data_IF_798818174612
#
_entry.id   IF_798818174612
#
_cell.length_a   1.000
_cell.length_b   1.000
_cell.length_c   1.000
_cell.angle_alpha   90.00
_cell.angle_beta   90.00
_cell.angle_gamma   90.00
#
_symmetry.space_group_name_H-M   'P 1'
#
loop_
_entity.id
_entity.type
_entity.pdbx_description
1 polymer ?
#
# COMPACT_ATOMS: atom_id res chain seq x y z
N UNK A 1 1.60 20.89 7.18
CA UNK A 1 2.32 21.05 8.48
C UNK A 1 2.73 20.25 9.59
N UNK A 2 3.97 19.76 10.06
CA UNK A 2 4.17 19.03 11.04
C UNK A 2 5.19 19.68 12.18
N UNK A 3 4.72 20.17 13.22
CA UNK A 3 5.55 21.31 14.10
C UNK A 3 5.88 22.11 13.61
N UNK A 4 4.29 22.82 13.22
CA UNK A 4 4.25 24.11 13.07
C UNK A 4 5.13 24.57 11.14
N UNK A 5 5.87 23.30 10.41
CA UNK A 5 6.68 23.73 9.52
C UNK A 5 5.85 23.25 8.42
N UNK A 6 6.26 23.43 7.11
CA UNK A 6 5.65 22.49 5.68
C UNK A 6 6.61 21.22 5.80
N UNK A 7 5.99 20.36 5.46
CA UNK A 7 6.74 19.44 4.95
C UNK A 7 6.18 18.89 3.83
N UNK A 8 6.96 18.29 2.65
CA UNK A 8 6.67 17.22 1.38
C UNK A 8 7.08 16.31 1.90
N UNK A 9 6.34 14.98 1.36
CA UNK A 9 6.16 14.00 1.83
C UNK A 9 5.67 12.81 0.24
N UNK A 10 6.49 11.93 -0.10
CA UNK A 10 6.21 11.00 -0.81
C UNK A 10 6.22 9.75 -0.53
N UNK A 11 5.21 8.96 -0.97
CA UNK A 11 5.20 7.65 -0.91
C UNK A 11 4.83 6.57 -1.94
N UNK A 12 5.83 5.20 -2.11
CA UNK A 12 5.56 5.08 -3.58
C UNK A 12 5.77 3.53 -3.10
N UNK A 13 5.40 2.73 -4.26
CA UNK A 13 6.20 1.42 -4.80
C UNK A 13 6.69 1.18 -5.90
N UNK A 14 8.11 0.15 -6.13
CA UNK A 14 8.44 0.20 -7.52
C UNK A 14 7.82 -1.62 -7.44
N UNK A 15 7.59 -1.76 -8.74
CA UNK A 15 7.20 -3.30 -9.05
C UNK A 15 7.41 -3.93 -10.20
N UNK A 16 8.14 -4.31 -10.31
CA UNK A 16 9.02 -5.37 -12.16
C UNK A 16 7.91 -5.83 -12.53
N UNK A 17 8.02 -6.32 -13.59
CA UNK A 17 6.90 -7.31 -14.59
C UNK A 17 7.33 -8.21 -14.49
N UNK A 18 8.98 -8.42 -14.68
CA UNK A 18 9.32 -10.28 -14.46
C UNK A 18 9.10 -10.75 -13.80
N UNK A 19 9.36 -9.93 -12.21
CA UNK A 19 9.90 -10.77 -10.80
C UNK A 19 8.25 -10.88 -10.69
N UNK A 20 7.23 -10.24 -11.01
CA UNK A 20 5.78 -10.64 -10.60
C UNK A 20 5.43 -12.07 -11.65
N UNK A 21 5.93 -11.58 -12.63
CA UNK A 21 5.58 -12.95 -13.50
C UNK A 21 6.21 -14.30 -13.30
N UNK A 22 7.48 -14.01 -13.07
CA UNK A 22 8.11 -15.52 -12.23
C UNK A 22 7.83 -16.11 -11.01
N UNK A 23 6.76 -15.08 -10.00
CA UNK A 23 6.17 -15.13 -8.63
C UNK A 23 4.74 -16.10 -9.31
N UNK A 24 4.26 -15.20 -10.22
CA UNK A 24 2.66 -15.70 -9.96
C UNK A 24 2.14 -15.31 -11.70
N UNK A 25 2.90 -15.52 -12.45
CA UNK A 25 2.98 -15.60 -14.00
C UNK A 25 2.06 -14.59 -14.39
N UNK A 26 2.14 -13.27 -13.71
CA UNK A 26 1.36 -12.51 -14.18
C UNK A 26 2.02 -10.35 -14.31
N UNK A 27 1.81 -9.95 -15.17
CA UNK A 27 2.27 -8.93 -15.50
C UNK A 27 1.93 -7.70 -13.81
N UNK A 28 3.22 -6.81 -13.60
CA UNK A 28 2.82 -6.03 -12.35
C UNK A 28 1.48 -4.95 -12.33
N UNK A 29 0.78 -4.97 -13.04
CA UNK A 29 -0.44 -3.90 -12.81
C UNK A 29 -1.35 -4.98 -12.39
N UNK A 30 -1.30 -6.10 -12.83
CA UNK A 30 -2.51 -7.00 -12.57
C UNK A 30 -2.01 -7.73 -10.88
N UNK A 31 -0.73 -7.26 -10.23
CA UNK A 31 -0.03 -7.80 -9.14
C UNK A 31 -0.31 -6.88 -8.47
N UNK A 32 -0.18 -5.51 -9.15
CA UNK A 32 -0.21 -4.63 -7.47
C UNK A 32 -1.30 -3.92 -7.30
N UNK A 33 -2.29 -4.64 -8.40
CA UNK A 33 -3.72 -4.49 -7.67
C UNK A 33 -4.26 -5.77 -7.15
N UNK A 34 -4.29 -7.22 -7.22
CA UNK A 34 -4.68 -8.08 -6.47
C UNK A 34 -4.19 -8.73 -5.37
N UNK A 35 -2.53 -7.73 -5.35
CA UNK A 35 -1.87 -7.72 -3.47
C UNK A 35 -2.73 -7.31 -2.26
N UNK A 36 -3.40 -5.76 -2.77
CA UNK A 36 -3.97 -5.21 -2.08
C UNK A 36 -5.28 -5.55 -1.73
N UNK A 37 -6.06 -6.28 -2.92
CA UNK A 37 -7.15 -6.71 -2.82
C UNK A 37 -7.33 -8.28 -2.01
N UNK A 38 -5.94 -8.82 -1.89
CA UNK A 38 -5.84 -9.84 -0.57
C UNK A 38 -5.33 -9.26 0.50
N UNK A 39 -4.90 -8.31 0.65
CA UNK A 39 -4.73 -8.16 2.05
C UNK A 39 -6.45 -7.18 2.81
N UNK A 40 -7.04 -6.32 1.86
CA UNK A 40 -7.81 -6.14 2.28
C UNK A 40 -8.91 -6.47 3.01
N UNK A 41 -8.89 -8.02 1.62
CA UNK A 41 -10.05 -9.11 2.41
C UNK A 41 -9.48 -9.67 3.64
N UNK A 42 -7.95 -9.97 3.95
CA UNK A 42 -7.40 -10.85 4.65
C UNK A 42 -7.48 -9.75 5.88
N UNK A 43 -7.33 -8.27 6.21
CA UNK A 43 -7.97 -7.42 7.38
C UNK A 43 -9.47 -7.29 7.59
N UNK A 44 -10.12 -7.24 6.90
CA UNK A 44 -11.76 -8.02 7.30
C UNK A 44 -11.74 -9.05 7.98
N UNK A 45 -11.07 -10.24 7.66
CA UNK A 45 -11.56 -11.79 7.72
C UNK A 45 -10.79 -11.98 9.35
N UNK A 46 -10.18 -11.05 9.65
CA UNK A 46 -8.87 -11.42 10.46
C UNK A 46 -9.41 -10.59 11.71
N UNK A 47 -10.30 -9.60 11.44
CA UNK A 47 -11.68 -8.37 12.43
C UNK A 47 -10.72 -6.90 12.36
N UNK A 48 -9.34 -6.87 12.26
CA UNK A 48 -8.36 -5.81 12.09
C UNK A 48 -9.16 -4.43 11.17
N UNK A 49 -9.80 -4.35 10.07
CA UNK A 49 -11.05 -3.87 9.69
C UNK A 49 -12.03 -4.01 9.35
N UNK A 50 -13.08 -4.74 10.39
CA UNK A 50 -13.76 -5.55 10.44
C UNK A 50 -14.93 -4.36 11.54
N UNK A 51 -15.85 -3.47 10.80
CA UNK A 51 -16.88 -2.16 11.28
C UNK A 51 -18.16 -2.53 10.34
N UNK A 52 -19.07 -2.70 10.87
CA UNK A 52 -20.34 -2.10 10.08
C UNK A 52 -20.36 -0.91 9.48
N UNK A 53 -20.91 -0.77 8.40
CA UNK A 53 -21.60 0.03 7.28
C UNK A 53 -20.49 -0.25 5.63
N UNK A 54 -20.38 1.38 5.04
CA UNK A 54 -19.68 0.93 3.93
C UNK A 54 -18.24 1.87 4.48
N UNK A 55 -17.28 1.37 4.27
CA UNK A 55 -16.21 2.53 4.35
C UNK A 55 -14.70 2.42 2.93
N UNK A 56 -14.27 3.48 2.98
CA UNK A 56 -13.47 3.81 2.16
C UNK A 56 -11.96 3.04 2.70
N UNK A 57 -10.44 2.74 2.42
CA UNK A 57 -9.59 2.22 2.71
C UNK A 57 -8.80 3.56 3.77
N UNK A 58 -8.88 4.76 3.53
CA UNK A 58 -8.47 5.69 4.13
C UNK A 58 -9.24 5.72 5.47
N UNK A 59 -10.53 5.32 6.00
CA UNK A 59 -11.26 5.49 7.29
C UNK A 59 -10.89 4.18 8.45
N UNK A 60 -9.49 3.68 7.43
CA UNK A 60 -9.22 2.51 8.53
C UNK A 60 -7.74 2.78 8.70
N UNK A 61 -7.16 2.07 10.00
CA UNK A 61 -6.52 2.27 10.30
C UNK A 61 -5.33 1.60 9.19
N UNK A 62 -4.63 2.07 8.96
CA UNK A 62 -3.20 1.54 7.30
C UNK A 62 -2.27 0.98 8.31
N UNK A 63 -1.11 0.97 9.64
CA UNK A 63 -0.59 0.72 9.81
C UNK A 63 -0.40 -1.08 9.79
N UNK A 64 -1.34 -1.80 9.93
CA UNK A 64 -1.41 -3.40 9.99
C UNK A 64 -1.24 -3.71 8.21
N UNK A 65 -2.06 -3.27 7.17
CA UNK A 65 -1.79 -2.74 5.72
C UNK A 65 -0.69 -2.64 5.38
N UNK A 66 0.02 -1.28 5.48
CA UNK A 66 1.36 -1.07 5.13
C UNK A 66 2.16 -1.98 5.64
N UNK A 67 2.34 -2.72 6.98
CA UNK A 67 3.29 -3.80 7.19
C UNK A 67 2.92 -4.94 6.35
N UNK A 68 1.37 -5.17 6.05
CA UNK A 68 1.35 -6.70 4.88
C UNK A 68 1.66 -5.76 3.35
N UNK A 69 1.63 -5.13 2.79
CA UNK A 69 2.19 -4.88 1.68
C UNK A 69 3.64 -4.98 1.62
N UNK A 70 4.72 -4.53 2.67
CA UNK A 70 6.25 -5.44 3.01
C UNK A 70 5.92 -6.26 2.50
N UNK A 71 5.34 -7.43 3.16
CA UNK A 71 5.57 -8.76 3.47
C UNK A 71 5.52 -9.87 2.35
N UNK A 72 3.85 -8.91 1.92
CA UNK A 72 3.49 -9.72 0.25
C UNK A 72 3.57 -9.49 -0.66
N UNK A 73 5.15 -8.63 -0.84
CA UNK A 73 5.36 -8.45 -2.30
C UNK A 73 5.64 -7.11 -2.98
N UNK A 74 4.70 -5.74 -2.24
CA UNK A 74 4.72 -4.84 -2.86
C UNK A 74 5.50 -3.55 -1.48
N UNK A 75 6.43 -3.70 -1.26
CA UNK A 75 7.55 -2.88 -0.39
C UNK A 75 7.38 -1.63 -0.60
N UNK A 76 7.13 -0.31 0.21
CA UNK A 76 6.98 0.96 -0.34
C UNK A 76 8.40 1.85 0.27
N UNK A 77 8.55 2.71 0.05
CA UNK A 77 9.57 3.71 0.73
C UNK A 77 9.44 4.98 0.61
N UNK A 78 9.71 5.69 1.46
CA UNK A 78 9.56 6.90 1.80
C UNK A 78 10.35 8.36 1.20
N UNK A 79 10.04 8.82 0.84
CA UNK A 79 11.03 10.21 0.63
C UNK A 79 10.43 11.52 1.23
N UNK A 80 11.31 12.27 2.12
CA UNK A 80 11.01 13.36 3.05
C UNK A 80 10.92 14.67 2.51
N UNK A 81 11.78 14.43 1.75
CA UNK A 81 12.20 15.34 0.77
C UNK A 81 12.45 15.29 -0.49
N UNK A 82 11.16 15.10 -1.29
CA UNK A 82 10.97 15.41 -2.71
C UNK A 82 11.21 15.89 -3.42
N UNK A 83 11.36 15.73 -4.61
CA UNK A 83 11.64 16.59 -6.26
C UNK A 83 10.04 16.74 -6.15
N UNK A 84 9.35 18.01 -6.69
CA UNK A 84 8.16 18.73 -7.07
C UNK A 84 7.80 18.71 -7.98
N UNK A 85 6.58 18.33 -8.59
CA UNK A 85 6.36 18.02 -10.23
C UNK A 85 6.02 19.59 -10.89
N UNK A 86 7.00 20.74 -10.06
CA UNK A 86 6.42 21.70 -10.99
C UNK A 86 7.15 22.38 -12.05
#
# INVERSE_FOLDING_TARGET
>A
KKDGKDKNYYLYNICDHQECYKEVGSQAISYTTGVPAMIGAMMVLKGDWKKPGVHNVEELNPDPFMNALNKWGLPWEEDRNPALVD
#
